data_IF_935031902536
#
_entry.id   IF_935031902536
#
_cell.length_a   1.000
_cell.length_b   1.000
_cell.length_c   1.000
_cell.angle_alpha   90.00
_cell.angle_beta   90.00
_cell.angle_gamma   90.00
#
_symmetry.space_group_name_H-M   'P 1'
#
loop_
_entity.id
_entity.type
_entity.pdbx_description
1 polymer ?
#
# COMPACT_ATOMS: atom_id res chain seq x y z
N UNK A 1 8.82 13.34 7.44
CA UNK A 1 8.92 12.20 8.92
C UNK A 1 10.47 11.40 8.86
N UNK A 2 10.92 11.24 10.41
CA UNK A 2 11.43 10.57 10.06
C UNK A 2 11.25 9.70 11.44
N UNK A 3 12.19 7.97 11.43
CA UNK A 3 13.52 7.93 10.98
C UNK A 3 12.79 7.34 9.48
N UNK A 4 11.58 7.01 9.16
CA UNK A 4 11.46 6.99 8.15
C UNK A 4 10.30 7.48 6.97
N UNK A 5 10.28 7.60 6.30
CA UNK A 5 9.09 8.10 4.94
C UNK A 5 7.82 7.50 5.66
N UNK A 6 6.57 7.72 4.93
CA UNK A 6 4.92 7.58 5.50
C UNK A 6 4.31 6.03 5.51
N UNK A 7 5.32 5.34 4.81
CA UNK A 7 4.97 4.03 4.34
C UNK A 7 6.03 3.03 5.29
N UNK A 8 7.33 3.65 5.97
CA UNK A 8 8.31 2.89 6.86
C UNK A 8 9.36 2.21 6.27
N UNK A 9 9.37 2.85 5.25
CA UNK A 9 10.85 3.11 4.60
C UNK A 9 12.31 3.47 5.37
N UNK A 10 12.67 2.90 5.68
CA UNK A 10 14.30 4.12 6.51
C UNK A 10 14.46 4.98 5.70
N UNK A 11 14.86 6.07 6.66
CA UNK A 11 15.52 7.09 5.60
C UNK A 11 16.79 7.50 6.17
N UNK A 12 17.25 6.98 7.35
CA UNK A 12 18.55 7.11 8.05
C UNK A 12 18.79 5.64 8.89
N UNK A 13 19.96 5.89 9.49
CA UNK A 13 20.12 4.60 10.60
C UNK A 13 19.51 4.54 11.98
N UNK A 14 18.75 3.91 12.27
CA UNK A 14 18.24 3.90 13.70
C UNK A 14 19.29 3.77 14.75
N UNK A 15 19.94 2.99 14.31
CA UNK A 15 20.80 2.93 15.81
C UNK A 15 21.54 4.37 15.84
N UNK A 16 22.10 4.48 14.62
CA UNK A 16 22.97 6.37 15.13
C UNK A 16 21.39 7.21 15.85
N UNK A 17 20.54 6.88 15.41
CA UNK A 17 19.89 7.74 15.94
C UNK A 17 19.53 7.71 17.81
N UNK A 18 19.79 6.18 17.88
CA UNK A 18 19.29 5.91 19.12
C UNK A 18 20.47 6.33 20.21
N UNK A 19 21.80 6.10 19.58
CA UNK A 19 22.71 6.85 19.92
C UNK A 19 23.30 8.17 20.35
N UNK A 20 22.25 8.77 19.84
CA UNK A 20 22.27 10.22 19.74
C UNK A 20 21.03 10.99 20.79
N UNK A 21 20.58 9.69 21.04
CA UNK A 21 18.65 10.50 21.80
C UNK A 21 18.37 11.25 20.88
N UNK A 22 18.15 10.98 19.96
CA UNK A 22 16.95 11.76 19.01
C UNK A 22 15.40 11.02 19.49
N UNK A 23 14.74 11.79 19.61
CA UNK A 23 13.17 11.61 19.67
C UNK A 23 12.47 11.89 18.38
N UNK A 24 11.83 10.77 17.45
CA UNK A 24 11.22 11.12 16.62
C UNK A 24 9.53 12.00 16.44
N UNK A 25 9.13 11.60 17.73
CA UNK A 25 7.98 12.33 18.13
C UNK A 25 7.86 13.56 18.63
N UNK A 26 8.85 14.34 19.06
CA UNK A 26 8.78 15.53 19.40
C UNK A 26 9.99 16.26 19.03
N UNK A 27 11.27 16.04 18.47
CA UNK A 27 12.08 16.47 17.78
C UNK A 27 11.74 17.11 16.47
N UNK A 28 12.60 18.13 15.79
CA UNK A 28 12.55 18.40 14.59
C UNK A 28 13.87 18.80 14.36
N UNK A 29 14.81 18.04 12.91
CA UNK A 29 16.11 18.73 12.46
C UNK A 29 15.36 19.38 11.38
N UNK A 30 17.18 20.64 11.25
CA UNK A 30 17.34 20.95 10.10
C UNK A 30 17.92 20.05 8.94
N UNK A 31 18.40 20.11 8.31
CA UNK A 31 19.13 20.00 6.96
C UNK A 31 20.16 19.85 7.66
N UNK A 32 21.12 21.24 8.20
CA UNK A 32 22.47 20.57 8.69
C UNK A 32 22.73 19.56 10.30
N UNK A 33 21.37 19.97 10.88
CA UNK A 33 21.49 18.86 11.91
C UNK A 33 21.63 17.37 11.29
N UNK A 34 20.68 16.95 10.76
CA UNK A 34 20.74 15.92 10.23
C UNK A 34 22.16 15.51 9.47
N UNK A 35 22.65 16.49 8.92
CA UNK A 35 23.62 15.83 8.10
C UNK A 35 25.11 15.76 9.03
N UNK A 36 25.07 16.62 10.60
CA UNK A 36 26.14 16.60 11.28
C UNK A 36 26.12 14.93 11.94
N UNK A 37 24.53 14.49 12.10
CA UNK A 37 24.44 13.67 13.20
C UNK A 37 24.78 12.21 12.46
N UNK A 38 24.40 12.14 10.84
CA UNK A 38 23.86 11.00 9.98
C UNK A 38 25.27 11.27 8.95
N UNK A 39 26.03 11.99 8.21
CA UNK A 39 26.85 12.62 7.31
C UNK A 39 26.58 12.99 6.24
N UNK A 40 27.17 13.05 5.36
CA UNK A 40 27.23 13.57 3.87
C UNK A 40 28.11 12.65 3.17
N UNK A 41 26.88 12.06 2.04
CA UNK A 41 26.01 11.38 1.99
C UNK A 41 25.57 10.47 3.16
N UNK A 42 24.18 10.93 3.20
CA UNK A 42 23.54 9.96 3.70
C UNK A 42 22.42 8.67 2.93
N UNK A 43 23.44 7.73 2.23
CA UNK A 43 22.94 6.65 1.12
C UNK A 43 22.09 5.55 1.56
N UNK A 44 20.71 5.44 0.83
CA UNK A 44 19.97 4.74 1.46
C UNK A 44 20.41 3.48 0.75
N UNK A 45 20.53 2.41 1.80
CA UNK A 45 21.52 0.73 1.35
C UNK A 45 20.92 0.44 0.41
N UNK A 46 19.81 0.13 -0.41
CA UNK A 46 19.71 -0.62 -1.80
C UNK A 46 19.81 0.41 -2.75
N UNK A 47 19.58 1.74 -3.10
CA UNK A 47 19.33 2.53 -4.02
C UNK A 47 20.65 3.49 -3.84
N UNK A 48 21.53 3.49 -3.08
CA UNK A 48 22.88 4.16 -3.06
C UNK A 48 22.25 5.87 -3.03
N UNK A 49 20.89 6.32 -3.16
CA UNK A 49 20.49 7.32 -3.36
C UNK A 49 20.26 7.86 -2.34
N UNK A 50 21.06 9.30 -2.44
CA UNK A 50 20.48 10.60 -0.91
C UNK A 50 19.64 11.27 -1.20
N UNK A 51 18.21 11.03 -0.64
CA UNK A 51 17.01 11.51 -0.79
C UNK A 51 17.00 13.11 -0.14
N UNK A 52 18.00 13.91 0.40
CA UNK A 52 18.02 15.00 1.00
C UNK A 52 18.57 15.66 -0.35
N UNK A 53 19.67 14.98 -0.81
CA UNK A 53 20.30 15.32 -2.12
C UNK A 53 19.51 15.68 -3.27
N UNK A 54 18.81 14.56 -3.57
CA UNK A 54 18.19 14.30 -4.70
C UNK A 54 17.14 15.07 -4.91
N UNK A 55 16.25 15.74 -3.48
CA UNK A 55 15.09 17.28 -3.76
C UNK A 55 15.95 18.32 -3.76
N UNK A 56 17.30 18.30 -2.93
CA UNK A 56 17.65 19.82 -3.50
C UNK A 56 18.32 20.22 -4.17
N UNK A 57 18.90 19.36 -5.43
CA UNK A 57 18.82 19.23 -6.72
C UNK A 57 17.90 19.60 -7.80
N UNK A 58 16.31 19.92 -7.16
CA UNK A 58 15.50 20.14 -8.05
C UNK A 58 15.36 21.35 -7.51
N UNK A 59 16.17 22.15 -6.38
CA UNK A 59 16.10 23.37 -6.51
C UNK A 59 16.56 24.66 -7.45
N UNK A 60 15.53 26.16 -7.67
CA UNK A 60 15.75 26.62 -8.65
C UNK A 60 16.10 28.04 -7.64
N UNK A 61 17.29 28.32 -7.77
CA UNK A 61 18.03 29.76 -6.87
C UNK A 61 17.83 29.26 -5.61
N UNK A 62 18.19 28.32 -5.44
CA UNK A 62 18.50 27.07 -4.00
C UNK A 62 17.23 27.14 -2.66
N UNK A 63 15.90 27.60 -3.68
CA UNK A 63 14.91 27.73 -2.57
C UNK A 63 14.10 26.74 -2.06
N UNK A 64 15.17 25.52 -2.01
CA UNK A 64 14.66 24.74 -0.85
C UNK A 64 15.23 24.35 0.13
N UNK A 65 14.27 24.35 1.38
CA UNK A 65 14.70 23.85 3.14
C UNK A 65 14.01 22.80 3.26
N UNK A 66 15.00 21.53 3.83
CA UNK A 66 14.39 20.62 4.09
C UNK A 66 14.68 20.44 5.84
N UNK A 67 13.28 20.19 6.04
CA UNK A 67 13.17 19.59 7.74
C UNK A 67 12.72 18.37 7.84
N UNK A 68 13.10 18.04 9.02
CA UNK A 68 12.50 16.46 9.61
C UNK A 68 11.82 16.42 10.66
N UNK A 69 10.52 16.04 10.89
CA UNK A 69 9.73 15.70 12.17
C UNK A 69 8.83 14.96 11.42
N UNK A 70 8.03 14.32 12.75
CA UNK A 70 6.87 13.94 12.75
C UNK A 70 5.46 14.38 12.71
N UNK A 71 5.39 15.61 13.25
CA UNK A 71 4.52 16.51 13.80
C UNK A 71 4.38 17.40 12.79
N UNK A 72 3.33 17.51 11.56
CA UNK A 72 2.60 18.44 10.65
C UNK A 72 2.56 19.52 10.80
N UNK A 73 2.24 20.17 11.82
CA UNK A 73 2.06 21.53 12.45
C UNK A 73 3.08 22.41 12.59
N UNK A 74 4.14 21.61 12.59
CA UNK A 74 6.20 22.31 12.00
C UNK A 74 5.70 23.22 10.70
N UNK A 75 5.56 22.68 9.78
CA UNK A 75 5.13 23.25 8.78
C UNK A 75 4.38 24.93 8.89
N UNK A 76 3.77 24.97 9.97
CA UNK A 76 3.07 26.36 9.77
C UNK A 76 4.02 27.55 10.61
N UNK A 77 4.74 27.06 10.88
CA UNK A 77 6.05 28.31 11.70
C UNK A 77 6.59 28.51 9.95
N UNK A 78 6.52 28.27 8.94
CA UNK A 78 7.15 28.41 7.49
C UNK A 78 6.20 28.97 6.47
N UNK A 79 4.78 28.45 6.56
CA UNK A 79 4.21 29.05 5.57
C UNK A 79 2.62 28.48 6.14
N UNK A 80 1.57 29.30 5.50
CA UNK A 80 -0.10 29.11 5.98
C UNK A 80 -0.40 28.27 5.04
N UNK A 81 0.04 28.28 4.18
CA UNK A 81 -0.18 27.50 2.74
C UNK A 81 0.47 26.49 2.61
N UNK A 82 -0.17 25.07 2.34
CA UNK A 82 0.57 23.73 2.68
C UNK A 82 0.02 22.91 1.71
N UNK A 83 0.84 22.29 0.57
CA UNK A 83 0.70 21.12 -0.01
C UNK A 83 1.62 20.17 0.36
N UNK A 84 -0.26 18.94 1.03
CA UNK A 84 0.43 17.60 1.71
C UNK A 84 0.52 16.42 0.62
N UNK A 85 1.95 16.16 0.36
CA UNK A 85 2.42 15.09 -0.08
C UNK A 85 2.55 13.49 0.44
N UNK A 86 1.12 13.31 1.51
CA UNK A 86 1.10 12.01 1.85
C UNK A 86 0.39 11.29 0.90
N UNK A 87 0.72 10.00 0.79
CA UNK A 87 0.00 9.29 0.26
C UNK A 87 -1.50 8.85 1.02
N UNK A 88 -0.80 7.74 2.03
CA UNK A 88 -1.97 7.54 2.97
C UNK A 88 -2.01 7.86 4.06
N UNK A 89 -1.89 8.62 4.77
CA UNK A 89 -2.47 9.64 5.86
C UNK A 89 -2.51 10.86 5.48
N UNK A 90 -2.86 11.32 4.28
CA UNK A 90 -3.18 12.36 3.93
C UNK A 90 -4.27 13.27 4.28
N UNK A 91 -5.43 12.22 4.51
CA UNK A 91 -6.56 12.90 5.25
C UNK A 91 -6.57 13.26 6.53
N UNK A 92 -5.74 12.60 7.29
CA UNK A 92 -5.12 12.88 8.42
C UNK A 92 -4.49 14.36 8.86
N UNK A 93 -3.40 14.11 7.98
CA UNK A 93 -2.69 15.22 7.84
C UNK A 93 -3.17 16.51 7.48
N UNK A 94 -4.16 16.63 6.83
CA UNK A 94 -4.69 17.66 5.94
C UNK A 94 -5.99 18.01 7.20
N UNK A 95 -6.35 17.60 8.09
CA UNK A 95 -6.99 17.89 8.77
C UNK A 95 -6.24 18.65 9.93
N UNK A 96 -5.53 17.80 10.78
CA UNK A 96 -4.40 18.44 11.43
C UNK A 96 -3.94 19.96 10.71
N UNK A 97 -3.34 19.84 10.24
CA UNK A 97 -3.29 21.35 9.57
C UNK A 97 -3.82 22.23 9.24
N UNK A 98 -5.52 22.18 8.77
CA UNK A 98 -6.54 23.13 9.24
C UNK A 98 -6.99 23.68 9.78
N UNK A 99 -6.75 22.46 10.97
CA UNK A 99 -7.37 22.41 12.58
C UNK A 99 -6.30 23.48 13.22
N UNK A 100 -4.86 23.56 13.21
CA UNK A 100 -3.71 24.47 13.54
C UNK A 100 -3.77 25.52 12.79
N UNK A 101 -4.46 25.74 11.48
CA UNK A 101 -4.71 27.13 10.95
C UNK A 101 -3.91 27.63 9.80
N UNK A 102 -4.00 26.49 9.53
CA UNK A 102 -3.44 26.77 8.03
C UNK A 102 -4.65 27.91 6.99
N UNK A 103 -3.96 28.66 6.09
CA UNK A 103 -4.96 29.16 5.58
C UNK A 103 -5.32 28.16 4.08
N UNK A 104 -4.50 27.79 3.38
CA UNK A 104 -4.69 26.64 2.29
C UNK A 104 -4.15 25.60 2.87
N UNK A 105 -4.63 24.53 1.91
CA UNK A 105 -3.88 22.99 2.59
C UNK A 105 -4.89 22.31 1.26
N UNK A 106 -4.10 22.13 0.63
CA UNK A 106 -3.90 21.31 -0.34
C UNK A 106 -3.43 19.37 -0.72
N UNK A 107 -3.69 18.71 -1.14
CA UNK A 107 -3.30 17.55 -1.53
C UNK A 107 -3.26 17.25 -2.69
N UNK A 108 -1.91 15.74 -2.86
CA UNK A 108 -1.63 15.83 -4.76
C UNK A 108 -2.84 14.90 -5.05
N UNK A 109 -3.65 14.22 -4.19
CA UNK A 109 -5.24 13.62 -4.62
C UNK A 109 -5.84 15.22 -5.17
N UNK A 110 -5.62 16.31 -5.12
CA UNK A 110 -6.77 17.33 -5.53
C UNK A 110 -6.36 17.93 -6.70
N UNK A 111 -4.62 17.53 -7.07
CA UNK A 111 -3.96 18.17 -8.64
C UNK A 111 -4.02 17.49 -9.77
N UNK A 112 -4.28 18.02 -10.54
CA UNK A 112 -4.95 17.32 -11.59
C UNK A 112 -6.02 16.41 -11.67
N UNK A 113 -7.08 16.50 -11.57
CA UNK A 113 -8.57 16.26 -11.14
C UNK A 113 -8.97 15.98 -12.20
N UNK A 114 -8.89 17.52 -13.25
CA UNK A 114 -9.35 17.89 -14.35
C UNK A 114 -8.16 17.90 -14.98
N UNK A 115 -8.98 17.78 -16.86
CA UNK A 115 -7.74 18.19 -17.57
C UNK A 115 -6.94 19.95 -17.45
N UNK A 116 -6.17 20.63 -17.54
CA UNK A 116 -5.85 21.94 -18.18
C UNK A 116 -5.14 21.70 -19.16
N UNK A 117 -5.81 22.71 -20.18
CA UNK A 117 -5.97 22.30 -21.39
C UNK A 117 -5.65 21.01 -22.39
N UNK A 118 -4.42 20.16 -22.58
CA UNK A 118 -4.56 19.38 -23.40
C UNK A 118 -3.64 18.15 -22.25
N UNK A 119 -3.97 18.32 -20.81
CA UNK A 119 -3.30 17.18 -20.25
C UNK A 119 -3.77 16.35 -19.59
N UNK A 120 -2.99 15.24 -19.30
CA UNK A 120 -3.79 14.00 -18.80
C UNK A 120 -4.12 14.84 -17.28
N UNK A 121 -5.44 13.64 -16.99
CA UNK A 121 -5.94 13.66 -15.37
C UNK A 121 -5.97 12.61 -14.83
N UNK A 122 -6.34 12.80 -13.42
CA UNK A 122 -7.14 11.15 -12.58
C UNK A 122 -8.20 12.14 -11.46
N UNK A 123 -9.31 11.69 -11.54
CA UNK A 123 -10.31 12.48 -10.83
C UNK A 123 -10.14 11.74 -9.51
N UNK A 124 -9.97 10.37 -9.39
CA UNK A 124 -10.14 10.27 -8.32
C UNK A 124 -8.88 10.18 -7.49
N UNK A 125 -7.92 10.43 -7.98
CA UNK A 125 -6.63 10.01 -7.36
C UNK A 125 -5.53 11.06 -7.35
N UNK A 126 -5.98 12.36 -8.58
CA UNK A 126 -5.05 13.65 -8.55
C UNK A 126 -3.70 12.98 -9.09
N UNK A 127 -2.73 13.26 -8.63
CA UNK A 127 -1.23 13.29 -8.45
C UNK A 127 -0.90 12.22 -7.67
N UNK A 128 -1.19 11.32 -7.03
CA UNK A 128 -1.38 10.06 -6.31
C UNK A 128 -0.55 8.87 -7.11
N UNK A 129 0.43 8.05 -7.13
CA UNK A 129 0.24 6.86 -7.82
C UNK A 129 1.10 7.05 -8.91
N UNK A 130 1.68 8.39 -9.24
CA UNK A 130 2.36 8.61 -10.33
C UNK A 130 3.69 8.44 -10.60
N UNK A 131 4.05 7.98 -11.22
CA UNK A 131 5.69 7.47 -11.86
C UNK A 131 6.29 8.67 -12.71
N UNK A 132 7.29 8.86 -12.99
CA UNK A 132 8.27 9.89 -13.41
C UNK A 132 8.49 8.83 -14.72
N UNK A 133 8.20 9.30 -15.64
CA UNK A 133 8.10 8.36 -17.61
C UNK A 133 9.85 9.44 -18.11
N UNK A 134 9.31 10.71 -18.11
CA UNK A 134 10.96 11.42 -18.82
C UNK A 134 10.88 12.32 -17.78
N UNK A 135 12.27 13.38 -18.17
CA UNK A 135 12.62 14.43 -17.36
C UNK A 135 11.44 15.08 -17.06
N UNK A 136 10.61 15.45 -18.16
CA UNK A 136 9.15 16.18 -17.87
C UNK A 136 8.24 15.68 -18.65
N UNK A 137 7.99 14.28 -18.21
CA UNK A 137 6.83 13.97 -18.10
C UNK A 137 6.23 13.10 -16.70
N UNK A 138 5.19 13.15 -16.91
CA UNK A 138 5.07 12.15 -15.62
C UNK A 138 3.84 10.53 -16.41
N UNK A 139 3.88 9.83 -15.62
CA UNK A 139 2.95 8.80 -15.81
C UNK A 139 1.46 8.64 -14.60
N UNK A 140 0.64 9.08 -15.08
CA UNK A 140 -0.56 9.15 -13.61
C UNK A 140 -1.36 7.73 -13.53
N UNK A 141 -1.22 7.42 -12.53
CA UNK A 141 -2.23 6.57 -12.10
C UNK A 141 -3.68 5.91 -12.63
N UNK A 142 -3.14 4.81 -13.00
CA UNK A 142 -4.80 4.57 -14.01
C UNK A 142 -6.22 4.98 -13.88
N UNK A 143 -6.84 5.16 -15.03
CA UNK A 143 -7.97 5.47 -14.38
C UNK A 143 -9.27 4.77 -15.53
N UNK A 144 -10.24 4.76 -15.38
CA UNK A 144 -11.72 3.79 -15.95
C UNK A 144 -11.10 2.38 -16.03
N UNK A 145 -11.00 1.80 -14.89
CA UNK A 145 -10.35 0.59 -14.97
C UNK A 145 -11.16 -0.58 -14.20
N UNK A 146 -12.26 0.14 -13.71
CA UNK A 146 -13.89 -0.56 -13.66
C UNK A 146 -14.14 -1.18 -15.81
N UNK A 147 -14.55 -0.31 -16.21
CA UNK A 147 -14.31 -0.48 -17.42
C UNK A 147 -13.57 -1.62 -18.01
N UNK A 148 -12.07 -1.54 -17.89
CA UNK A 148 -11.17 -2.54 -18.61
C UNK A 148 -11.57 -3.83 -17.94
N UNK A 149 -11.56 -3.51 -16.70
CA UNK A 149 -11.48 -5.40 -15.86
C UNK A 149 -13.06 -5.96 -16.51
N UNK A 150 -14.29 -5.79 -16.84
CA UNK A 150 -15.43 -5.51 -16.87
C UNK A 150 -15.40 -6.32 -19.02
N UNK A 151 -14.59 -5.63 -19.35
CA UNK A 151 -14.77 -5.62 -20.74
C UNK A 151 -13.47 -6.81 -21.19
N UNK A 152 -12.36 -7.17 -20.16
CA UNK A 152 -11.45 -8.01 -20.64
C UNK A 152 -12.29 -9.56 -19.83
N UNK A 153 -13.15 -9.95 -18.55
CA UNK A 153 -13.71 -10.46 -18.53
C UNK A 153 -14.98 -11.08 -19.44
N UNK A 154 -15.55 -10.05 -20.15
CA UNK A 154 -16.50 -10.22 -20.82
C UNK A 154 -15.60 -11.15 -22.07
N UNK A 155 -14.70 -10.38 -22.90
CA UNK A 155 -14.17 -11.29 -23.75
C UNK A 155 -13.54 -12.47 -23.94
N UNK A 156 -13.25 -12.61 -22.68
CA UNK A 156 -12.42 -14.54 -21.84
C UNK A 156 -13.41 -15.49 -21.92
N UNK A 157 -15.09 -14.61 -21.67
CA UNK A 157 -16.12 -15.09 -21.38
C UNK A 157 -16.65 -15.69 -22.43
N UNK A 158 -16.68 -14.71 -23.79
CA UNK A 158 -16.82 -15.01 -24.88
C UNK A 158 -16.14 -16.17 -25.87
N UNK A 159 -15.27 -15.84 -25.43
CA UNK A 159 -13.79 -16.83 -26.61
C UNK A 159 -14.33 -17.98 -25.75
N UNK A 160 -14.65 -18.18 -24.44
CA UNK A 160 -13.58 -19.57 -23.64
C UNK A 160 -15.25 -20.16 -23.14
N UNK A 161 -16.17 -19.51 -23.11
CA UNK A 161 -17.18 -20.02 -22.08
C UNK A 161 -17.04 -19.54 -20.57
N UNK A 162 -16.13 -19.23 -19.93
CA UNK A 162 -15.48 -19.11 -18.50
C UNK A 162 -15.76 -17.70 -17.79
N UNK A 163 -16.62 -18.08 -16.83
CA UNK A 163 -16.77 -16.88 -15.84
C UNK A 163 -14.98 -17.39 -15.36
N UNK A 164 -14.42 -15.63 -15.42
CA UNK A 164 -13.02 -15.30 -14.61
C UNK A 164 -13.07 -14.29 -13.95
N UNK A 165 -12.62 -13.95 -12.92
CA UNK A 165 -12.61 -12.72 -12.47
C UNK A 165 -11.11 -12.17 -12.73
N UNK A 166 -11.60 -10.65 -12.73
CA UNK A 166 -9.77 -9.91 -13.58
C UNK A 166 -9.90 -8.76 -12.65
N UNK A 167 -9.05 -8.30 -12.11
CA UNK A 167 -8.48 -6.92 -11.71
C UNK A 167 -7.43 -6.33 -11.87
N UNK A 168 -6.90 -5.42 -12.58
CA UNK A 168 -5.50 -4.25 -12.60
C UNK A 168 -5.27 -4.07 -10.72
N UNK A 169 -4.40 -4.55 -10.88
CA UNK A 169 -2.97 -4.38 -9.17
C UNK A 169 -1.95 -3.38 -9.73
N UNK A 170 -2.01 -2.56 -8.72
CA UNK A 170 -0.51 -2.13 -8.72
C UNK A 170 0.46 -2.48 -7.60
N UNK A 171 1.09 -1.70 -6.41
CA UNK A 171 2.14 -2.30 -5.76
C UNK A 171 1.31 -3.36 -4.76
N UNK A 172 2.16 -4.26 -4.67
CA UNK A 172 2.09 -5.20 -4.00
C UNK A 172 2.27 -4.80 -2.34
N UNK A 173 0.91 -5.09 -1.31
CA UNK A 173 1.29 -4.32 -0.32
C UNK A 173 2.36 -5.49 1.18
N UNK A 174 3.34 -5.22 0.34
CA UNK A 174 4.41 -6.29 1.11
C UNK A 174 5.55 -5.48 1.26
N UNK A 175 6.30 -5.92 2.64
CA UNK A 175 7.88 -5.70 3.39
C UNK A 175 8.50 -6.70 2.80
N UNK A 176 9.56 -6.50 1.77
CA UNK A 176 10.62 -6.99 1.46
C UNK A 176 11.50 -7.60 2.96
N UNK A 177 11.46 -8.91 2.96
CA UNK A 177 12.26 -9.03 5.00
C UNK A 177 13.91 -9.45 4.44
N UNK A 178 14.17 -8.87 3.85
CA UNK A 178 15.57 -8.48 3.71
C UNK A 178 15.78 -7.02 3.67
N UNK A 179 15.53 -6.32 3.10
CA UNK A 179 16.10 -4.77 2.78
C UNK A 179 14.51 -3.95 3.69
N UNK A 180 13.90 -4.59 4.12
CA UNK A 180 12.95 -4.30 4.74
C UNK A 180 12.05 -2.76 4.11
N UNK A 181 12.00 -2.63 3.30
CA UNK A 181 11.46 -1.70 2.24
C UNK A 181 9.59 -2.33 2.04
N UNK A 182 8.89 -1.60 2.14
CA UNK A 182 7.52 -1.23 1.80
C UNK A 182 7.16 -1.43 0.08
N UNK A 183 6.82 -2.22 -0.23
CA UNK A 183 5.94 -1.69 -2.16
C UNK A 183 4.40 -1.58 -1.41
N UNK A 184 4.43 0.09 -1.42
CA UNK A 184 2.79 0.42 -0.82
C UNK A 184 2.89 1.83 -1.37
N UNK A 185 3.41 2.02 -2.67
CA UNK A 185 3.63 3.29 -2.91
C UNK A 185 2.56 4.05 -3.77
N UNK A 186 1.41 3.19 -4.12
CA UNK A 186 0.01 3.31 -4.87
C UNK A 186 -1.16 3.58 -3.84
N UNK A 187 -1.72 4.59 -4.49
CA UNK A 187 -2.81 4.68 -3.43
C UNK A 187 -3.76 4.15 -2.75
N UNK A 188 -4.11 2.59 -3.90
CA UNK A 188 -4.65 1.27 -3.58
C UNK A 188 -3.87 0.36 -4.31
N UNK A 189 -3.97 -0.98 -4.04
CA UNK A 189 -3.73 -2.22 -3.97
C UNK A 189 -4.10 -2.64 -5.76
N UNK A 190 -5.59 -2.51 -5.70
CA UNK A 190 -5.90 -2.24 -7.21
C UNK A 190 -7.40 -0.97 -7.34
N UNK A 191 -7.32 -0.58 -8.05
CA UNK A 191 -7.73 0.76 -8.61
C UNK A 191 -8.71 -0.26 -9.58
N UNK A 192 -9.15 -1.57 -10.14
CA UNK A 192 -10.52 -1.55 -10.18
C UNK A 192 -10.43 -3.29 -10.76
N UNK A 193 -11.32 -3.74 -9.85
CA UNK A 193 -11.96 -5.13 -10.01
C UNK A 193 -13.33 -5.90 -10.35
N UNK A 194 -13.40 -6.72 -10.86
CA UNK A 194 -14.70 -7.62 -11.09
C UNK A 194 -15.37 -8.02 -9.65
N UNK A 195 -16.54 -8.03 -9.88
CA UNK A 195 -17.43 -7.87 -8.40
C UNK A 195 -17.07 -9.41 -7.52
N UNK A 196 -16.64 -10.25 -8.28
CA UNK A 196 -16.62 -11.92 -7.43
C UNK A 196 -15.20 -11.79 -6.68
N UNK A 197 -14.43 -10.57 -6.26
CA UNK A 197 -13.14 -10.66 -5.89
C UNK A 197 -13.65 -9.31 -4.59
N UNK A 198 -14.40 -8.95 -4.58
CA UNK A 198 -15.41 -8.22 -3.42
C UNK A 198 -15.10 -8.86 -2.11
N UNK A 199 -15.04 -8.27 -1.22
CA UNK A 199 -14.81 -9.00 0.52
C UNK A 199 -13.47 -9.40 0.28
N UNK A 200 -13.87 -10.58 1.61
CA UNK A 200 -12.67 -10.95 2.83
C UNK A 200 -12.80 -13.01 2.61
N UNK A 201 -11.47 -13.11 2.58
CA UNK A 201 -11.33 -14.57 2.68
C UNK A 201 -12.07 -15.28 4.07
N UNK A 202 -13.14 -16.46 3.69
CA UNK A 202 -13.49 -17.01 4.83
C UNK A 202 -12.63 -18.10 5.74
N UNK A 203 -11.18 -17.53 6.14
CA UNK A 203 -10.12 -18.46 6.50
C UNK A 203 -10.87 -18.80 7.81
N UNK A 204 -11.04 -20.27 7.61
CA UNK A 204 -11.26 -21.11 8.68
C UNK A 204 -9.33 -21.58 9.26
N UNK A 205 -9.34 -21.60 10.63
CA UNK A 205 -8.19 -22.46 11.39
C UNK A 205 -7.95 -23.59 11.80
N UNK A 206 -8.01 -24.12 10.21
CA UNK A 206 -8.13 -25.44 10.25
C UNK A 206 -6.87 -26.37 11.18
N UNK A 207 -5.69 -25.52 11.46
CA UNK A 207 -4.79 -26.20 12.17
C UNK A 207 -5.22 -25.98 13.78
N UNK A 208 -6.01 -25.12 14.22
CA UNK A 208 -6.42 -24.64 15.45
C UNK A 208 -7.31 -25.92 15.68
N UNK A 209 -8.48 -26.38 14.88
CA UNK A 209 -9.44 -26.88 14.99
C UNK A 209 -8.58 -28.37 15.06
N UNK A 210 -7.64 -29.25 14.16
CA UNK A 210 -7.10 -30.11 13.96
C UNK A 210 -6.60 -30.48 15.47
N UNK A 211 -5.67 -29.06 15.83
CA UNK A 211 -4.69 -29.36 17.10
C UNK A 211 -5.74 -29.27 18.19
N UNK A 212 -6.92 -28.74 18.26
CA UNK A 212 -7.61 -28.67 19.82
C UNK A 212 -8.84 -29.30 19.74
N UNK A 213 -9.23 -29.85 18.72
CA UNK A 213 -11.10 -30.73 18.69
C UNK A 213 -10.70 -31.92 18.16
N UNK A 214 -9.46 -31.90 16.85
CA UNK A 214 -9.71 -33.49 16.52
C UNK A 214 -8.18 -34.05 17.02
N UNK A 215 -7.44 -33.92 17.93
CA UNK A 215 -6.58 -34.56 18.76
C UNK A 215 -6.37 -35.78 18.79
N UNK A 216 -7.52 -36.48 19.11
CA UNK A 216 -7.58 -37.52 19.22
C UNK A 216 -8.41 -38.67 18.40
N UNK A 217 -8.43 -38.02 16.98
CA UNK A 217 -8.69 -38.64 15.44
C UNK A 217 -7.76 -39.03 15.09
N UNK A 218 -7.71 -40.13 14.35
CA UNK A 218 -6.96 -41.15 13.57
C UNK A 218 -6.93 -39.97 12.16
N UNK A 219 -5.73 -40.39 11.22
CA UNK A 219 -5.79 -39.48 10.08
C UNK A 219 -7.05 -39.27 9.20
N UNK A 220 -7.54 -40.52 8.93
CA UNK A 220 -8.61 -40.68 8.08
C UNK A 220 -9.91 -39.89 8.27
N UNK A 221 -10.11 -40.00 10.05
CA UNK A 221 -11.31 -39.60 10.64
C UNK A 221 -11.09 -37.74 10.43
N UNK A 222 -9.78 -36.95 10.52
CA UNK A 222 -9.73 -35.72 10.64
C UNK A 222 -10.29 -35.35 9.35
N UNK A 223 -9.48 -35.57 8.32
CA UNK A 223 -9.96 -35.44 7.01
C UNK A 223 -11.73 -34.95 7.15
N UNK A 224 -12.76 -36.25 7.20
CA UNK A 224 -14.05 -35.91 7.37
C UNK A 224 -14.61 -35.18 8.46
N UNK A 225 -14.30 -35.22 9.51
CA UNK A 225 -14.70 -34.20 10.48
C UNK A 225 -14.23 -32.68 10.00
N UNK A 226 -13.31 -32.17 9.56
CA UNK A 226 -13.18 -31.05 8.88
C UNK A 226 -13.71 -30.39 7.85
N UNK A 227 -13.90 -31.78 6.89
CA UNK A 227 -15.19 -31.31 5.78
C UNK A 227 -16.64 -31.22 6.68
N UNK A 228 -17.28 -31.82 7.35
CA UNK A 228 -18.65 -31.52 8.02
C UNK A 228 -18.32 -29.78 9.08
N UNK A 229 -17.20 -29.62 9.53
CA UNK A 229 -17.69 -28.49 10.22
C UNK A 229 -17.02 -27.46 9.73
N UNK A 230 -16.44 -27.39 8.35
CA UNK A 230 -16.28 -26.37 7.67
C UNK A 230 -17.60 -26.19 7.14
N UNK A 231 -18.70 -27.10 6.39
CA UNK A 231 -20.17 -27.60 5.98
C UNK A 231 -21.32 -26.80 7.15
N UNK A 232 -21.39 -27.20 8.38
CA UNK A 232 -21.74 -26.31 9.44
C UNK A 232 -21.11 -24.97 10.04
N UNK A 233 -20.05 -24.65 9.41
CA UNK A 233 -20.06 -23.08 10.10
C UNK A 233 -20.44 -22.09 9.35
N UNK A 234 -20.53 -22.46 7.52
CA UNK A 234 -21.22 -21.72 6.70
C UNK A 234 -22.41 -21.77 7.12
N UNK A 235 -22.73 -21.98 7.58
CA UNK A 235 -24.74 -21.98 7.91
C UNK A 235 -25.03 -21.20 9.54
N UNK A 236 -23.92 -21.22 10.33
CA UNK A 236 -23.89 -20.08 11.56
C UNK A 236 -23.60 -18.48 11.15
N UNK A 237 -24.65 -17.88 11.79
CA UNK A 237 -24.33 -16.08 11.48
C UNK A 237 -23.19 -15.64 11.95
N UNK A 238 -22.69 -14.48 11.58
CA UNK A 238 -21.91 -13.77 11.87
C UNK A 238 -21.56 -13.54 13.60
N UNK A 239 -22.03 -13.65 14.23
CA UNK A 239 -21.96 -13.33 15.85
C UNK A 239 -20.82 -14.59 16.74
N UNK A 240 -21.06 -16.38 15.62
CA UNK A 240 -20.30 -17.19 16.27
C UNK A 240 -18.91 -17.01 15.78
N UNK A 241 -18.64 -16.17 14.69
CA UNK A 241 -17.38 -16.08 14.15
C UNK A 241 -16.21 -15.72 15.19
N UNK A 242 -16.63 -14.51 16.27
CA UNK A 242 -15.25 -13.79 16.98
C UNK A 242 -14.59 -14.80 17.73
N UNK A 243 -15.33 -16.00 18.11
CA UNK A 243 -14.25 -16.61 19.01
C UNK A 243 -13.52 -17.32 18.45
N UNK A 244 -13.61 -17.88 16.98
CA UNK A 244 -12.60 -18.72 16.42
C UNK A 244 -11.36 -17.80 15.66
N UNK A 245 -12.08 -16.58 15.07
CA UNK A 245 -11.37 -15.61 14.37
C UNK A 245 -10.26 -14.56 15.16
N UNK A 246 -10.40 -14.97 16.53
CA UNK A 246 -9.19 -14.36 17.62
C UNK A 246 -7.43 -14.19 16.77
N UNK A 247 -7.34 -13.23 16.33
CA UNK A 247 -6.11 -13.11 15.75
C UNK A 247 -5.92 -13.53 14.27
N UNK A 248 -7.24 -13.52 13.49
CA UNK A 248 -7.18 -13.28 11.94
C UNK A 248 -7.49 -11.45 11.61
N UNK A 249 -6.75 -10.70 11.00
CA UNK A 249 -6.96 -9.50 10.52
C UNK A 249 -7.78 -9.94 9.54
N UNK A 250 -8.75 -9.31 8.92
CA UNK A 250 -9.83 -9.75 7.44
C UNK A 250 -8.92 -8.70 6.63
N UNK A 251 -8.36 -9.64 5.53
CA UNK A 251 -7.68 -8.69 4.14
C UNK A 251 -9.00 -8.71 3.24
N UNK A 252 -9.11 -7.87 2.59
CA UNK A 252 -9.66 -8.14 1.37
C UNK A 252 -8.47 -8.67 0.04
N UNK A 253 -9.97 -9.94 -0.72
CA UNK A 253 -9.29 -10.49 -1.72
C UNK A 253 -8.36 -10.31 -2.52
N UNK A 254 -8.60 -8.69 -2.92
CA UNK A 254 -8.09 -7.72 -4.08
C UNK A 254 -6.30 -7.47 -3.25
N UNK A 255 -6.60 -7.13 -1.82
CA UNK A 255 -5.12 -6.65 -1.64
C UNK A 255 -4.53 -8.01 -1.31
N UNK A 256 -4.74 -9.33 -1.31
CA UNK A 256 -4.17 -10.77 -1.14
C UNK A 256 -3.53 -10.78 -2.90
N UNK A 257 -4.23 -10.71 -3.32
CA UNK A 257 -4.30 -11.03 -4.80
C UNK A 257 -3.31 -10.35 -5.68
N UNK A 258 -3.20 -9.01 -5.14
CA UNK A 258 -2.65 -7.84 -5.73
C UNK A 258 -0.75 -8.04 -5.45
N UNK A 259 -0.90 -8.14 -4.25
CA UNK A 259 0.08 -8.27 -3.83
C UNK A 259 1.21 -10.09 -4.25
N UNK A 260 0.31 -10.72 -4.07
CA UNK A 260 0.88 -12.30 -5.09
C UNK A 260 1.31 -11.94 -6.74
N UNK A 261 0.27 -11.11 -7.03
CA UNK A 261 0.44 -10.71 -8.57
C UNK A 261 1.70 -10.10 -8.65
N UNK A 262 2.04 -8.89 -7.64
CA UNK A 262 3.11 -7.84 -7.75
C UNK A 262 4.76 -8.38 -7.67
N UNK A 263 4.68 -9.63 -6.71
CA UNK A 263 5.64 -10.57 -6.23
C UNK A 263 5.78 -11.20 -7.19
N UNK A 264 5.17 -11.67 -8.38
CA UNK A 264 5.23 -12.35 -9.48
C UNK A 264 6.17 -11.56 -10.60
N UNK A 265 5.06 -10.49 -10.79
CA UNK A 265 5.67 -9.44 -11.67
C UNK A 265 6.91 -8.78 -11.31
N UNK A 266 7.05 -8.46 -10.53
CA UNK A 266 7.93 -7.77 -9.47
C UNK A 266 8.09 -6.70 -9.68
N UNK A 267 9.06 -5.07 -10.08
CA UNK A 267 8.57 -3.59 -10.03
C UNK A 267 9.59 -3.37 -11.06
N UNK A 268 10.22 -4.49 -12.14
CA UNK A 268 10.98 -3.98 -13.52
C UNK A 268 10.16 -4.10 -14.68
N UNK A 269 10.09 -3.18 -15.26
CA UNK A 269 9.66 -3.13 -16.31
C UNK A 269 9.74 -4.54 -17.45
N UNK A 270 9.30 -5.51 -17.15
CA UNK A 270 8.84 -6.68 -17.96
C UNK A 270 8.02 -6.90 -19.36
N UNK A 271 7.50 -5.62 -19.21
CA UNK A 271 6.30 -5.34 -20.66
C UNK A 271 5.21 -5.90 -19.72
N UNK A 272 4.19 -5.00 -19.32
CA UNK A 272 3.11 -5.21 -18.75
C UNK A 272 2.69 -6.80 -18.29
N UNK A 273 3.20 -7.17 -17.22
CA UNK A 273 3.02 -9.34 -17.09
C UNK A 273 1.12 -8.90 -16.73
N UNK A 274 0.86 -10.10 -17.41
CA UNK A 274 -0.59 -10.53 -17.43
C UNK A 274 -0.04 -12.24 -16.00
N UNK A 275 -0.75 -12.35 -14.78
CA UNK A 275 -0.72 -12.87 -14.16
C UNK A 275 -2.19 -13.75 -13.85
N UNK A 276 -2.10 -15.44 -14.21
CA UNK A 276 -3.11 -15.99 -14.23
C UNK A 276 -2.68 -16.60 -12.69
N UNK A 277 -4.19 -16.27 -11.96
CA UNK A 277 -4.00 -17.03 -10.52
C UNK A 277 -5.12 -17.86 -10.46
N UNK A 278 -4.66 -19.80 -10.18
CA UNK A 278 -5.61 -20.76 -10.08
C UNK A 278 -5.65 -21.16 -9.18
N UNK A 279 -6.94 -21.59 -7.92
CA UNK A 279 -6.75 -22.00 -7.15
C UNK A 279 -6.84 -21.70 -5.29
N UNK A 280 -6.42 -20.31 -5.57
CA UNK A 280 -6.17 -19.61 -4.40
C UNK A 280 -7.26 -19.62 -3.37
N UNK A 281 -8.31 -19.81 -3.84
CA UNK A 281 -9.30 -19.46 -2.73
C UNK A 281 -10.00 -21.20 -2.75
N UNK A 282 -9.53 -22.30 -3.24
CA UNK A 282 -9.96 -23.64 -3.21
C UNK A 282 -10.78 -24.06 -1.89
N UNK A 283 -11.74 -24.18 -1.19
CA UNK A 283 -12.21 -24.99 0.00
C UNK A 283 -11.93 -26.21 -0.27
N UNK A 284 -11.37 -26.69 1.09
CA UNK A 284 -11.29 -28.17 0.87
C UNK A 284 -12.78 -28.98 1.14
N UNK A 285 -13.43 -28.26 1.70
CA UNK A 285 -15.11 -29.01 1.38
C UNK A 285 -15.42 -28.93 0.35
N UNK A 286 -14.93 -28.22 -0.65
CA UNK A 286 -15.57 -28.58 -2.72
C UNK A 286 -15.86 -29.43 -3.23
N UNK A 287 -14.34 -30.35 -2.73
CA UNK A 287 -13.69 -31.74 -3.60
C UNK A 287 -14.02 -32.71 -2.55
#
# INVERSE_FOLDING_TARGET
>A
NYPSDEVGNPLMDIDTMDKVGLNPFTDTLTEDQYRKIFGEPVRHPFTGLDYVKLYKEQAVNSNIEIYFTNNPRVALNYSKEILVANIHERQRTKRILKQAGASIVYGLDELLTAPIGNSGYNPDYGLLGTNLATNNKIKLFPRDCQKVVNEVQAVIREKTGKQVEVMIYGDGAFKDPQGKIWELADPVVSPGYTKGLEGTPHEIKLKFIADNELCCLGHDKITEAMKNKIKEKKKESMESMETASLGTTPRRLTDLLGSLCDLTSGSGDKGTPIVLVQGYFDDYATD
#
